data_IF_853364412192
#
_entry.id   IF_853364412192
#
_cell.length_a   1.000
_cell.length_b   1.000
_cell.length_c   1.000
_cell.angle_alpha   90.00
_cell.angle_beta   90.00
_cell.angle_gamma   90.00
#
_symmetry.space_group_name_H-M   'P 1'
#
loop_
_entity.id
_entity.type
_entity.pdbx_description
1 polymer ?
#
# COMPACT_ATOMS: atom_id res chain seq x y z
N UNK A 1 -8.43 15.52 -7.80
CA UNK A 1 -7.04 15.58 -7.27
C UNK A 1 -6.46 15.07 -6.04
N UNK A 2 -7.46 14.78 -4.98
CA UNK A 2 -6.64 13.90 -3.52
C UNK A 2 -6.55 12.49 -4.01
N UNK A 3 -7.21 11.80 -4.71
CA UNK A 3 -6.83 10.30 -5.04
C UNK A 3 -5.78 9.35 -5.65
N UNK A 4 -5.06 10.95 -6.33
CA UNK A 4 -3.96 10.42 -7.47
C UNK A 4 -2.71 10.57 -6.30
N UNK A 5 -2.99 11.95 -5.88
CA UNK A 5 -1.81 12.17 -4.37
C UNK A 5 -1.27 10.98 -3.74
N UNK A 6 -2.52 10.55 -3.02
CA UNK A 6 -2.41 9.22 -1.94
C UNK A 6 -1.96 7.93 -2.57
N UNK A 7 -2.30 7.38 -3.96
CA UNK A 7 -1.18 6.36 -4.52
C UNK A 7 -0.42 7.22 -5.02
N UNK A 8 0.20 8.09 -5.47
CA UNK A 8 1.39 8.56 -5.37
C UNK A 8 2.65 8.05 -4.33
N UNK A 9 2.04 8.55 -2.94
CA UNK A 9 2.44 8.32 -1.69
C UNK A 9 2.33 7.22 -1.21
N UNK A 10 1.81 6.32 -2.05
CA UNK A 10 1.49 4.92 -1.66
C UNK A 10 2.83 3.49 -2.09
N UNK A 11 2.73 4.40 -3.51
CA UNK A 11 4.13 3.72 -4.69
C UNK A 11 4.97 3.78 -3.58
N UNK A 12 5.36 5.44 -3.64
CA UNK A 12 6.90 6.15 -2.90
C UNK A 12 6.86 5.17 -1.65
N UNK A 13 6.07 5.01 -0.94
CA UNK A 13 5.99 4.49 0.59
C UNK A 13 6.69 2.73 0.38
N UNK A 14 6.51 1.81 -0.66
CA UNK A 14 6.60 0.57 -1.24
C UNK A 14 7.78 0.92 -1.63
N UNK A 15 8.20 1.67 -2.23
CA UNK A 15 9.94 1.83 -3.24
C UNK A 15 10.83 1.69 -1.70
N UNK A 16 10.22 2.14 -0.34
CA UNK A 16 10.85 2.29 0.93
C UNK A 16 11.20 1.13 1.47
N UNK A 17 10.10 0.14 1.66
CA UNK A 17 9.87 -1.46 1.80
C UNK A 17 10.06 -2.03 1.43
N UNK A 18 10.29 -2.59 0.08
CA UNK A 18 10.39 -3.41 -1.22
C UNK A 18 12.14 -3.87 -1.28
N UNK A 19 12.42 -4.74 -1.53
CA UNK A 19 13.63 -5.39 -1.29
C UNK A 19 14.02 -5.25 -2.56
N UNK A 20 13.75 -4.70 -3.95
CA UNK A 20 13.92 -3.74 -4.83
C UNK A 20 12.85 -2.91 -5.17
N UNK A 21 13.51 -1.88 -5.41
CA UNK A 21 12.97 -0.26 -5.39
C UNK A 21 12.66 0.03 -6.60
N UNK A 22 13.33 -0.50 -8.07
CA UNK A 22 12.70 -0.51 -9.34
C UNK A 22 11.41 -1.18 -9.46
N UNK A 23 11.10 -2.37 -8.76
CA UNK A 23 9.76 -2.97 -9.20
C UNK A 23 8.80 -2.58 -8.11
N UNK A 24 8.05 -1.72 -8.68
CA UNK A 24 6.67 -1.29 -8.34
C UNK A 24 5.83 -1.90 -9.13
N UNK A 25 4.95 -2.81 -8.32
CA UNK A 25 3.53 -3.26 -9.01
C UNK A 25 2.56 -2.58 -10.06
N UNK A 26 1.88 -2.86 -10.80
CA UNK A 26 0.82 -1.95 -11.51
C UNK A 26 -0.16 -1.58 -10.21
N UNK A 27 -1.21 -0.30 -9.98
CA UNK A 27 -1.56 -0.30 -9.09
C UNK A 27 -2.89 -0.59 -8.95
N UNK A 28 -3.36 -1.69 -9.83
CA UNK A 28 -4.30 -2.94 -9.76
C UNK A 28 -3.57 -4.03 -9.91
N UNK A 29 -2.21 -4.35 -10.00
CA UNK A 29 -1.72 -5.80 -9.75
C UNK A 29 -1.46 -6.34 -7.98
N UNK A 30 -1.63 -7.74 -7.91
CA UNK A 30 -1.26 -7.96 -6.34
C UNK A 30 -0.05 -7.56 -6.19
N UNK A 31 -0.24 -7.05 -5.18
CA UNK A 31 1.02 -6.84 -4.11
C UNK A 31 1.99 -8.35 -3.19
N UNK A 32 1.08 -9.68 -3.69
CA UNK A 32 1.75 -10.73 -3.26
C UNK A 32 2.38 -11.64 -4.23
N UNK A 33 2.60 -10.47 -5.75
CA UNK A 33 3.09 -11.57 -6.62
C UNK A 33 4.77 -12.05 -6.50
N UNK A 34 5.21 -13.35 -6.25
CA UNK A 34 6.37 -13.52 -6.34
C UNK A 34 6.91 -13.87 -5.22
N UNK A 35 7.90 -13.68 -4.55
CA UNK A 35 8.96 -13.65 -3.14
C UNK A 35 8.71 -12.30 -2.20
N UNK A 36 7.93 -11.75 -2.54
CA UNK A 36 6.79 -10.75 -1.49
C UNK A 36 6.74 -11.32 -0.29
N UNK A 37 8.04 -11.71 0.50
CA UNK A 37 6.92 -12.29 1.65
C UNK A 37 6.16 -11.47 2.34
N UNK A 38 5.22 -11.88 3.29
CA UNK A 38 3.93 -11.47 3.92
C UNK A 38 4.50 -10.50 4.97
N UNK A 39 5.97 -10.44 5.32
CA UNK A 39 6.58 -9.68 6.48
C UNK A 39 7.28 -8.33 5.36
N UNK A 40 7.36 -7.97 4.27
CA UNK A 40 7.61 -6.72 3.40
C UNK A 40 6.17 -6.17 3.68
N UNK A 41 4.97 -7.10 3.12
CA UNK A 41 3.21 -6.34 3.22
C UNK A 41 2.99 -6.01 4.62
N UNK A 42 2.86 -6.80 5.80
CA UNK A 42 3.05 -6.17 7.23
C UNK A 42 4.12 -4.47 7.45
N UNK A 43 4.90 -4.57 6.70
CA UNK A 43 5.79 -3.28 6.71
C UNK A 43 5.14 -2.15 6.22
N UNK A 44 5.13 -2.37 4.95
CA UNK A 44 4.17 -1.73 3.96
C UNK A 44 3.10 -1.12 4.63
N UNK A 45 2.00 -1.93 5.14
CA UNK A 45 0.78 -1.38 5.80
C UNK A 45 0.99 -0.82 7.17
N UNK A 46 1.71 -1.32 7.84
CA UNK A 46 2.17 -0.55 8.85
C UNK A 46 3.02 0.77 8.71
N UNK A 47 3.47 1.19 7.83
CA UNK A 47 4.66 2.19 7.09
C UNK A 47 3.10 3.41 6.63
N UNK A 48 2.48 2.71 6.20
CA UNK A 48 1.37 3.64 5.77
C UNK A 48 0.66 4.09 6.70
N UNK A 49 -0.08 3.27 7.48
CA UNK A 49 -0.96 3.73 8.90
C UNK A 49 -0.38 4.55 9.66
N UNK A 50 1.10 4.70 9.85
CA UNK A 50 1.89 5.71 10.86
C UNK A 50 1.88 6.87 10.11
N UNK A 51 2.12 6.92 8.30
CA UNK A 51 2.48 7.64 7.66
C UNK A 51 1.38 8.74 7.77
N UNK A 52 0.18 7.60 7.40
CA UNK A 52 -0.75 8.70 6.91
C UNK A 52 -1.77 8.96 8.66
N UNK A 53 -1.72 8.29 9.81
CA UNK A 53 -1.77 8.42 10.84
C UNK A 53 -3.31 8.17 10.81
N UNK A 54 -3.60 6.87 10.16
CA UNK A 54 -4.97 6.33 9.88
C UNK A 54 -5.21 4.86 10.52
N UNK A 55 -6.21 4.04 10.61
CA UNK A 55 -5.78 2.78 11.15
C UNK A 55 -6.48 1.72 9.69
N UNK A 56 -5.53 1.20 9.16
CA UNK A 56 -6.16 0.46 7.92
C UNK A 56 -6.29 -0.73 8.09
N UNK A 57 -7.48 -0.77 7.32
CA UNK A 57 -8.64 -2.18 7.57
C UNK A 57 -8.04 -3.33 7.00
N UNK A 58 -6.94 -4.35 7.68
CA UNK A 58 -5.92 -5.00 7.07
C UNK A 58 -6.43 -6.17 6.45
N UNK A 59 -7.68 -6.87 7.08
CA UNK A 59 -8.87 -7.84 6.40
C UNK A 59 -8.81 -7.26 4.96
N UNK A 60 -9.34 -5.91 4.79
CA UNK A 60 -9.94 -5.63 2.83
C UNK A 60 -8.78 -5.30 2.39
N UNK A 61 -7.73 -5.01 2.99
CA UNK A 61 -6.14 -5.11 2.32
C UNK A 61 -5.79 -6.51 1.60
N UNK A 62 -5.61 -7.55 2.52
CA UNK A 62 -5.69 -8.52 2.42
C UNK A 62 -6.05 -9.32 1.76
N UNK A 63 -7.90 -8.76 1.69
CA UNK A 63 -8.82 -9.59 0.43
C UNK A 63 -8.20 -8.70 -1.25
N UNK A 64 -7.56 -8.40 -1.09
CA UNK A 64 -7.61 -7.10 -1.98
C UNK A 64 -6.76 -6.19 -2.15
N UNK A 65 -5.30 -6.95 -2.44
CA UNK A 65 -3.58 -7.03 -2.23
C UNK A 65 -3.37 -6.00 -3.03
N UNK A 66 -3.82 -5.03 -3.50
CA UNK A 66 -3.58 -3.64 -4.43
C UNK A 66 -3.26 -2.43 -3.63
N UNK A 67 -2.48 -1.88 -4.87
CA UNK A 67 -1.83 0.02 -4.39
C UNK A 67 -3.45 0.50 -4.08
N UNK A 68 -4.44 0.23 -4.97
CA UNK A 68 -5.74 1.16 -5.63
C UNK A 68 -6.50 1.01 -3.88
N UNK A 69 -6.69 -0.74 -3.75
CA UNK A 69 -6.99 -0.77 -2.70
C UNK A 69 -6.68 0.15 -1.35
N UNK A 70 -5.15 0.06 -1.31
CA UNK A 70 -4.44 0.34 -0.36
C UNK A 70 -4.69 2.00 -0.36
N UNK A 71 -4.84 2.51 -1.58
CA UNK A 71 -5.12 4.40 -1.49
C UNK A 71 -6.93 4.64 -0.90
N UNK A 72 -7.30 3.32 -1.25
CA UNK A 72 -9.28 3.76 -1.22
C UNK A 72 -9.15 4.00 0.44
N UNK A 73 -8.71 2.80 0.78
CA UNK A 73 -8.51 3.01 2.25
C UNK A 73 -8.28 4.60 3.12
N UNK A 74 -7.60 4.57 2.53
CA UNK A 74 -6.58 5.75 3.02
C UNK A 74 -7.64 6.77 3.10
N UNK A 75 -8.20 6.98 1.71
CA UNK A 75 -8.73 8.30 0.99
C UNK A 75 -10.02 8.31 2.10
N UNK A 76 -10.75 6.79 2.48
CA UNK A 76 -11.64 6.88 2.94
C UNK A 76 -11.85 7.09 4.58
N UNK A 77 -10.46 6.90 5.24
CA UNK A 77 -10.51 6.84 6.71
C UNK A 77 -9.95 8.27 6.68
N UNK A 78 -9.12 9.29 5.69
CA UNK A 78 -8.76 10.87 6.15
C UNK A 78 -9.81 11.51 5.66
N UNK A 79 -11.10 11.10 5.32
CA UNK A 79 -12.59 12.47 5.43
C UNK A 79 -12.80 12.74 6.78
#
# INVERSE_FOLDING_TARGET
MARDTVLEQVEQCWRGVAPDPDLVPAPDENLFRGDVDSFVFIQFVRALGARFQVELPLVEIFENPTFRTVADCIGRTGE
#
